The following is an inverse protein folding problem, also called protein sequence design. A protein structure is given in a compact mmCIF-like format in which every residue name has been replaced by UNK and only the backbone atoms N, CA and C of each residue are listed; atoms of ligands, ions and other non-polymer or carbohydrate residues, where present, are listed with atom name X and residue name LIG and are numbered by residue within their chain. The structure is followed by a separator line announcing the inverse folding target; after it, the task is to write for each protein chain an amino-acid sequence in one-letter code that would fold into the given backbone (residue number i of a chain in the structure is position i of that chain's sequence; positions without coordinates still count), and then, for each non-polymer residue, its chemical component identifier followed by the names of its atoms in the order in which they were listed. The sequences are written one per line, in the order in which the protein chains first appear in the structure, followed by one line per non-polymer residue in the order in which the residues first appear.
data_IF_964689745498
#
_entry.id   IF_964689745498
#
_cell.length_a   1.000
_cell.length_b   1.000
_cell.length_c   1.000
_cell.angle_alpha   90.00
_cell.angle_beta   90.00
_cell.angle_gamma   90.00
#
_symmetry.space_group_name_H-M   'P 1'
#
loop_
_entity.id
_entity.type
_entity.pdbx_description
1 polymer ?
#
# COMPACT_ATOMS: atom_id res chain seq x y z
N UNK A 1 20.56 -4.79 2.43
CA UNK A 1 19.40 -3.71 1.17
C UNK A 1 19.90 -2.54 0.56
N UNK A 2 19.75 -1.71 0.00
CA UNK A 2 20.29 -0.77 -0.49
C UNK A 2 19.61 0.72 0.39
N UNK A 3 20.41 1.93 0.98
CA UNK A 3 20.23 2.69 1.57
C UNK A 3 18.56 3.25 1.53
N UNK A 4 18.05 3.69 0.11
CA UNK A 4 16.87 4.01 -0.30
C UNK A 4 15.59 2.92 0.05
N UNK A 5 15.95 1.33 0.50
CA UNK A 5 15.15 0.58 0.75
C UNK A 5 15.07 0.28 2.08
N UNK A 6 16.46 1.10 2.77
CA UNK A 6 16.28 1.20 4.21
C UNK A 6 15.67 1.88 4.75
N UNK A 7 15.95 2.88 4.16
CA UNK A 7 14.98 4.20 4.62
C UNK A 7 13.22 4.16 4.44
N UNK A 8 12.88 4.08 3.18
CA UNK A 8 11.47 3.79 2.80
C UNK A 8 10.97 2.89 3.89
N UNK A 9 11.52 1.54 4.53
CA UNK A 9 11.00 0.28 5.23
C UNK A 9 11.07 1.29 6.56
N UNK A 10 12.32 1.91 6.83
CA UNK A 10 12.45 2.53 7.78
C UNK A 10 10.85 3.73 8.49
N UNK A 11 10.55 4.60 7.56
CA UNK A 11 9.11 5.32 7.37
C UNK A 11 8.45 4.69 7.39
N UNK A 12 8.09 3.10 6.16
CA UNK A 12 7.11 2.25 6.28
C UNK A 12 7.01 2.17 7.59
N UNK A 13 7.18 1.46 8.46
CA UNK A 13 7.36 0.73 9.86
C UNK A 13 7.14 1.74 10.74
N UNK A 14 7.37 3.18 10.29
CA UNK A 14 6.37 4.51 11.62
C UNK A 14 5.67 4.64 11.25
N UNK A 15 5.18 5.08 10.03
CA UNK A 15 3.61 5.11 9.19
C UNK A 15 2.59 3.64 9.86
N UNK A 16 3.41 2.73 9.53
CA UNK A 16 2.38 1.61 10.26
C UNK A 16 2.20 1.85 11.43
N UNK A 17 2.97 2.03 12.89
CA UNK A 17 2.82 2.21 13.87
C UNK A 17 2.11 3.63 14.01
N UNK A 18 1.68 4.42 13.71
CA UNK A 18 1.43 5.24 13.72
C UNK A 18 -0.17 4.99 13.41
N UNK A 19 -0.80 4.67 12.31
CA UNK A 19 -2.18 4.00 11.70
C UNK A 19 -2.20 3.00 12.53
N UNK A 20 -1.95 1.93 12.93
CA UNK A 20 -2.25 0.60 14.01
C UNK A 20 -2.53 1.99 15.72
N UNK A 21 -1.91 2.71 16.21
CA UNK A 21 -2.02 2.96 17.59
C UNK A 21 -3.52 4.14 17.02
N UNK A 22 -3.64 4.45 15.59
CA UNK A 22 -4.74 5.20 15.46
C UNK A 22 -6.31 4.25 15.67
N UNK A 23 -5.67 3.41 14.85
CA UNK A 23 -7.09 2.26 14.64
C UNK A 23 -7.57 1.74 15.82
N UNK A 24 -6.44 1.53 16.75
CA UNK A 24 -6.56 1.35 18.22
C UNK A 24 -7.43 1.77 19.22
N UNK A 25 -7.00 3.39 19.06
CA UNK A 25 -7.76 4.23 20.10
C UNK A 25 -9.30 4.81 18.69
N UNK A 26 -9.72 4.65 17.98
CA UNK A 26 -10.71 4.92 17.26
C UNK A 26 -12.23 4.46 18.12
N UNK A 27 -13.07 5.39 18.54
CA UNK A 27 -14.06 4.83 18.90
C UNK A 27 -15.08 4.11 17.98
N UNK A 28 -16.03 3.22 18.12
CA UNK A 28 -16.64 2.33 17.53
C UNK A 28 -17.75 2.84 16.75
N UNK A 29 -18.13 3.52 16.92
CA UNK A 29 -18.94 4.51 16.13
C UNK A 29 -18.38 5.36 15.37
N UNK A 30 -17.43 5.86 15.51
CA UNK A 30 -16.56 6.23 14.28
C UNK A 30 -16.25 5.79 12.79
N UNK A 31 -15.89 4.49 12.75
CA UNK A 31 -15.38 3.86 11.23
C UNK A 31 -16.78 3.62 10.41
N UNK A 32 -17.76 4.24 10.83
CA UNK A 32 -18.82 4.28 9.77
C UNK A 32 -18.88 5.81 9.08
N UNK A 33 -18.41 6.42 10.38
CA UNK A 33 -18.31 7.99 9.58
C UNK A 33 -17.85 8.58 8.55
N UNK A 34 -17.74 9.64 7.35
CA UNK A 34 -17.01 9.97 6.63
C UNK A 34 -15.72 10.59 6.83
N UNK A 35 -14.13 9.74 6.43
CA UNK A 35 -13.03 10.03 6.34
C UNK A 35 -12.62 11.43 5.87
N UNK A 36 -11.71 11.88 5.77
CA UNK A 36 -10.96 12.94 5.22
C UNK A 36 -10.79 12.60 3.24
N UNK A 37 -10.25 11.48 3.06
CA UNK A 37 -11.06 11.09 1.80
C UNK A 37 -12.49 10.66 1.86
N UNK A 38 -13.09 12.05 0.94
CA UNK A 38 -14.36 12.59 1.25
C UNK A 38 -15.84 11.60 0.39
N UNK A 39 -15.18 10.13 -0.31
CA UNK A 39 -15.61 9.77 -0.73
C UNK A 39 -15.95 8.15 0.50
N UNK A 40 -15.18 8.26 1.48
CA UNK A 40 -14.88 6.88 2.53
C UNK A 40 -15.24 7.18 3.14
N UNK A 41 -16.05 5.69 3.95
CA UNK A 41 -15.70 5.96 5.37
C UNK A 41 -14.23 5.82 6.14
N UNK A 42 -14.03 6.24 7.90
CA UNK A 42 -12.59 5.50 7.87
C UNK A 42 -12.51 4.15 7.90
N UNK A 43 -13.80 3.23 7.93
CA UNK A 43 -13.14 1.79 7.77
C UNK A 43 -13.13 1.60 6.28
N UNK A 44 -13.52 2.07 4.80
CA UNK A 44 -13.06 1.87 3.66
C UNK A 44 -11.85 2.57 3.41
N UNK A 45 -11.37 3.60 3.73
CA UNK A 45 -10.26 4.17 3.79
C UNK A 45 -9.29 2.96 4.36
N UNK A 46 -9.68 2.45 6.03
CA UNK A 46 -8.78 1.11 6.44
C UNK A 46 -8.52 0.41 5.62
N UNK A 47 -9.72 -0.10 4.68
CA UNK A 47 -9.63 -1.55 4.21
C UNK A 47 -9.07 -1.00 2.81
N UNK A 48 -8.66 0.26 2.01
CA UNK A 48 -8.12 0.52 0.65
C UNK A 48 -6.38 0.23 1.53
N UNK A 49 -6.41 1.05 2.81
CA UNK A 49 -4.35 0.89 3.09
C UNK A 49 -4.67 -0.49 3.19
N UNK A 50 -5.62 -1.50 3.75
CA UNK A 50 -4.81 -3.06 3.80
C UNK A 50 -4.41 -3.97 2.36
N UNK A 51 -5.44 -3.12 1.57
CA UNK A 51 -5.72 -3.94 0.07
C UNK A 51 -5.16 -3.21 -1.20
N UNK A 52 -5.27 -2.05 -0.84
CA UNK A 52 -4.59 -0.88 -2.16
C UNK A 52 -3.27 -0.97 -2.91
N UNK A 53 -2.34 -1.63 -2.26
CA UNK A 53 -1.12 -2.40 -2.43
C UNK A 53 -0.91 -3.55 -3.73
N UNK A 54 -1.86 -3.92 -4.15
CA UNK A 54 -1.49 -4.42 -5.38
C UNK A 54 -0.69 -4.84 -6.25
N UNK A 55 -0.96 -3.14 -6.36
CA UNK A 55 -0.19 -3.10 -8.19
C UNK A 55 1.12 -2.66 -7.70
N UNK A 56 1.75 -1.75 -6.60
CA UNK A 56 3.06 -1.80 -5.59
C UNK A 56 3.52 -3.04 -5.49
N UNK A 57 2.91 -3.92 -4.95
CA UNK A 57 3.22 -5.45 -4.69
C UNK A 57 3.55 -6.00 -6.30
N UNK A 58 3.09 -6.19 -7.13
CA UNK A 58 3.27 -6.30 -8.24
C UNK A 58 4.49 -5.70 -8.92
N UNK A 59 4.84 -4.52 -9.01
CA UNK A 59 5.61 -3.85 -9.62
C UNK A 59 7.07 -4.22 -8.90
N UNK A 60 7.17 -4.34 -7.67
CA UNK A 60 8.57 -4.95 -6.74
C UNK A 60 8.49 -6.48 -7.52
N UNK A 61 7.58 -7.31 -7.10
CA UNK A 61 7.49 -8.86 -7.45
C UNK A 61 8.04 -9.22 -9.22
N UNK A 62 7.63 -7.95 -9.49
CA UNK A 62 8.04 -8.03 -11.18
C UNK A 62 9.26 -7.24 -11.81
N UNK A 63 9.77 -6.55 -10.62
CA UNK A 63 11.33 -6.04 -10.55
C UNK A 63 12.13 -6.93 -10.42
N UNK A 64 12.58 -7.74 -9.03
CA UNK A 64 12.61 -8.92 -8.58
C UNK A 64 12.80 -9.77 -9.51
N UNK A 65 11.96 -10.28 -10.43
CA UNK A 65 11.88 -11.69 -11.24
C UNK A 65 12.22 -11.34 -12.66
N UNK A 66 12.46 -10.12 -12.69
CA UNK A 66 12.81 -9.58 -13.85
C UNK A 66 11.85 -9.33 -15.16
N UNK A 67 10.74 -9.72 -14.87
CA UNK A 67 9.56 -9.55 -15.66
C UNK A 67 8.49 -8.45 -16.13
N UNK A 68 8.03 -7.91 -16.67
CA UNK A 68 7.00 -6.84 -17.13
C UNK A 68 6.17 -7.41 -15.93
N UNK A 69 5.31 -5.87 -15.20
CA UNK A 69 4.59 -6.00 -14.20
C UNK A 69 3.11 -6.09 -15.27
N UNK A 70 2.15 -6.80 -14.24
CA UNK A 70 0.34 -7.04 -14.76
C UNK A 70 -0.26 -5.98 -13.99
N UNK A 71 -0.15 -4.60 -14.16
CA UNK A 71 -1.09 -3.70 -14.20
C UNK A 71 -2.62 -3.63 -14.28
N UNK A 72 -3.72 -3.76 -13.65
CA UNK A 72 -5.10 -3.51 -14.16
C UNK A 72 -5.15 -2.35 -14.89
N UNK A 73 -5.85 -2.07 -15.81
CA UNK A 73 -6.20 -0.73 -16.39
C UNK A 73 -6.93 -0.07 -15.89
N UNK A 74 -7.52 -0.19 -14.50
CA UNK A 74 -8.48 0.58 -14.13
C UNK A 74 -8.53 0.22 -12.21
N UNK A 75 -7.21 1.29 -11.80
CA UNK A 75 -6.91 0.79 -10.80
C UNK A 75 -7.28 1.09 -9.14
N UNK A 76 -8.41 2.03 -9.49
CA UNK A 76 -9.86 2.72 -9.03
C UNK A 76 -10.65 1.43 -8.89
N UNK A 77 -11.27 1.00 -10.12
CA UNK A 77 -12.38 0.13 -9.89
C UNK A 77 -11.78 -1.31 -9.01
N UNK A 78 -10.40 -1.65 -9.00
CA UNK A 78 -9.99 -2.68 -8.14
C UNK A 78 -9.89 -2.07 -6.83
N UNK A 79 -9.47 -0.89 -6.50
CA UNK A 79 -9.79 -0.38 -4.95
C UNK A 79 -10.92 -0.57 -4.47
N UNK A 80 -12.05 -0.41 -5.17
CA UNK A 80 -13.63 0.16 -4.94
C UNK A 80 -13.87 -1.35 -4.68
N UNK A 81 -13.08 -2.60 -5.21
CA UNK A 81 -14.14 -3.78 -5.50
C UNK A 81 -13.55 -4.47 -4.03
N UNK A 82 -12.17 -4.13 -3.73
CA UNK A 82 -11.38 -4.12 -2.55
C UNK A 82 -11.92 -3.88 -1.48
N UNK A 83 -12.14 -2.38 -1.36
CA UNK A 83 -12.82 -2.23 -0.08
C UNK A 83 -14.31 -2.74 -0.27
N UNK A 84 -15.29 -2.23 -1.29
CA UNK A 84 -16.90 -3.23 -1.07
C UNK A 84 -16.35 -5.09 -0.42
N UNK A 85 -15.51 -5.79 -0.64
CA UNK A 85 -15.48 -7.22 -0.26
C UNK A 85 -15.14 -6.86 1.43
N UNK A 86 -14.77 -5.99 1.96
CA UNK A 86 -13.73 -6.07 3.23
C UNK A 86 -14.85 -5.32 3.92
N UNK A 87 -16.28 -4.80 3.13
CA UNK A 87 -17.09 -4.12 3.92
C UNK A 87 -17.52 -4.47 5.12
N UNK A 88 -18.05 -6.41 5.08
CA UNK A 88 -18.70 -6.93 6.26
C UNK A 88 -17.52 -7.24 6.91
N UNK A 89 -16.20 -6.88 6.73
CA UNK A 89 -14.95 -7.49 7.75
C UNK A 89 -15.31 -6.90 9.11
N UNK A 90 -14.67 -7.39 10.56
CA UNK A 90 -14.90 -6.94 11.83
C UNK A 90 -13.27 -6.15 11.41
N UNK A 91 -13.40 -5.15 12.46
CA UNK A 91 -11.75 -3.77 12.11
C UNK A 91 -10.69 -4.78 12.15
N UNK A 92 -10.52 -5.20 13.46
CA UNK A 92 -9.57 -6.32 13.67
C UNK A 92 -9.10 -7.56 12.55
N UNK A 93 -10.05 -7.70 11.53
CA UNK A 93 -9.43 -8.58 10.54
C UNK A 93 -9.01 -7.28 9.21
N UNK A 94 -9.98 -6.39 9.47
CA UNK A 94 -8.97 -5.05 8.45
C UNK A 94 -7.57 -4.86 8.89
N UNK A 95 -7.33 -4.74 10.08
CA UNK A 95 -6.05 -4.48 10.81
C UNK A 95 -5.28 -5.30 10.42
N UNK A 96 -5.67 -6.51 10.52
CA UNK A 96 -4.39 -7.81 10.66
C UNK A 96 -4.03 -8.24 9.22
N UNK A 97 -5.19 -7.60 8.06
CA UNK A 97 -4.98 -7.93 6.75
C UNK A 97 -3.59 -6.38 6.32
N UNK A 98 -3.92 -5.64 6.84
CA UNK A 98 -3.10 -3.94 6.84
C UNK A 98 -1.61 -4.95 6.91
N UNK A 99 -1.31 -5.39 8.25
CA UNK A 99 0.22 -5.46 8.93
C UNK A 99 0.13 -6.70 7.90
N UNK A 100 -0.57 -7.52 7.51
CA UNK A 100 0.20 -8.96 6.36
C UNK A 100 0.23 -7.76 5.09
N UNK A 101 0.17 -7.34 4.74
CA UNK A 101 0.28 -6.45 2.85
C UNK A 101 1.06 -5.57 3.46
N UNK A 102 1.77 -4.66 5.02
CA UNK A 102 2.49 -4.11 5.11
C UNK A 102 4.44 -4.78 5.53
N UNK A 103 4.00 -6.25 5.62
CA UNK A 103 4.97 -7.19 6.29
C UNK A 103 5.27 -7.60 4.95
N UNK A 104 4.49 -8.10 4.08
CA UNK A 104 4.88 -8.13 2.10
C UNK A 104 5.77 -7.15 1.66
N UNK A 105 5.57 -5.89 2.00
CA UNK A 105 6.13 -5.06 1.25
C UNK A 105 7.98 -4.91 2.07
N UNK A 106 7.51 -5.17 3.36
CA UNK A 106 8.69 -4.82 3.88
C UNK A 106 9.94 -6.27 3.45
N UNK A 107 9.24 -7.30 3.72
CA UNK A 107 10.32 -8.36 2.39
C UNK A 107 10.83 -8.38 1.12
N UNK A 108 9.64 -7.27 0.61
CA UNK A 108 9.99 -7.12 -0.83
C UNK A 108 11.27 -6.25 -0.53
N UNK A 109 11.22 -5.61 0.47
CA UNK A 109 12.24 -4.07 0.07
C UNK A 109 13.82 -4.78 0.36
N UNK A 110 13.39 -5.44 1.30
CA UNK A 110 14.76 -6.53 1.89
C UNK A 110 15.65 -7.16 0.85
N UNK A 111 14.86 -7.46 -0.42
CA UNK A 111 15.20 -8.42 -1.70
C UNK A 111 15.90 -7.26 -2.80
N UNK A 112 15.46 -6.28 -2.83
CA UNK A 112 15.88 -4.79 -3.37
C UNK A 112 17.20 -4.73 -3.81
N UNK A 113 18.16 -4.56 -4.66
CA UNK A 113 19.61 -4.08 -4.73
C UNK A 113 19.34 -3.49 -6.37
N UNK A 114 19.96 -2.11 -6.52
CA UNK A 114 20.49 -1.06 -6.73
C UNK A 114 19.85 -1.14 -8.52
N UNK A 115 20.40 -2.19 -9.00
CA UNK A 115 19.84 -1.98 -9.98
C UNK A 115 18.59 -2.28 -10.31
N UNK A 116 17.14 -2.90 -9.02
CA UNK A 116 16.35 -3.16 -9.40
C UNK A 116 15.50 -1.50 -9.86
N UNK A 117 16.11 -0.43 -9.01
CA UNK A 117 15.68 1.06 -9.05
C UNK A 117 15.53 1.64 -10.18
N UNK A 118 16.21 0.88 -11.21
CA UNK A 118 16.06 1.64 -12.74
C UNK A 118 14.62 0.61 -13.58
N UNK A 119 14.29 0.30 -12.68
CA UNK A 119 13.61 -0.81 -13.80
C UNK A 119 12.14 -0.03 -13.72
N UNK A 120 11.70 0.37 -15.11
CA UNK A 120 10.48 1.05 -15.88
C UNK A 120 9.49 0.08 -15.97
N UNK A 121 8.27 1.03 -15.31
CA UNK A 121 6.79 0.28 -15.39
C UNK A 121 5.80 1.22 -16.51
N UNK A 122 5.02 0.68 -17.27
CA UNK A 122 4.45 1.91 -17.74
C UNK A 122 3.06 2.27 -16.74
N UNK A 123 2.61 3.01 -16.59
CA UNK A 123 1.71 3.73 -15.47
C UNK A 123 0.57 4.95 -16.33
N UNK A 124 -0.48 4.33 -16.85
CA UNK A 124 -1.40 5.22 -18.30
C UNK A 124 -0.68 6.02 -19.18
N UNK A 125 0.47 4.81 -19.72
CA UNK A 125 1.18 5.21 -20.93
C UNK A 125 2.72 6.62 -20.65
N UNK A 126 3.00 6.32 -19.20
CA UNK A 126 4.02 7.09 -18.59
C UNK A 126 4.84 6.43 -17.39
N UNK A 127 5.96 6.40 -18.62
CA UNK A 127 6.92 5.43 -17.63
C UNK A 127 7.13 6.23 -16.13
N UNK A 128 7.25 5.10 -15.58
CA UNK A 128 7.47 5.27 -13.85
C UNK A 128 8.88 3.89 -13.26
N UNK A 129 9.81 4.71 -12.94
CA UNK A 129 10.54 3.73 -12.49
C UNK A 129 10.79 3.11 -10.71
N UNK A 130 11.19 2.19 -10.43
CA UNK A 130 10.70 1.35 -9.16
C UNK A 130 11.65 2.33 -7.84
N UNK A 131 12.35 2.94 -8.16
CA UNK A 131 12.88 3.77 -7.68
C UNK A 131 11.95 5.44 -6.99
N UNK A 132 10.90 5.73 -7.80
CA UNK A 132 10.06 6.91 -7.64
C UNK A 132 9.15 6.23 -6.72
N UNK A 133 8.39 5.09 -7.21
CA UNK A 133 7.42 4.60 -6.48
C UNK A 133 8.19 4.28 -5.08
N UNK A 134 9.74 4.19 -4.81
CA UNK A 134 9.86 3.42 -3.24
C UNK A 134 10.33 4.88 -2.58
N UNK A 135 10.46 5.95 -3.56
CA UNK A 135 10.75 7.36 -2.30
C UNK A 135 8.93 7.57 -2.84
N UNK A 136 8.07 7.60 -3.09
CA UNK A 136 6.48 7.69 -2.25
C UNK A 136 5.97 6.43 -1.68
N UNK A 137 6.47 5.74 -1.50
CA UNK A 137 6.10 4.45 -0.55
C UNK A 137 4.97 4.90 0.49
N UNK A 138 5.38 5.29 1.91
CA UNK A 138 5.04 6.10 2.92
C UNK A 138 4.40 7.29 2.86
N UNK A 139 4.16 8.58 1.44
CA UNK A 139 3.93 9.41 1.08
C UNK A 139 2.39 9.11 1.42
N UNK A 140 1.57 7.63 0.43
CA UNK A 140 0.49 7.69 0.31
C UNK A 140 -0.52 7.25 1.37
N UNK A 141 0.63 6.61 2.64
CA UNK A 141 -0.75 6.58 3.57
C UNK A 141 -1.17 8.08 4.40
N UNK A 142 -0.48 8.64 4.09
CA UNK A 142 -0.30 10.47 4.86
C UNK A 142 -1.29 11.30 3.85
N UNK A 143 -1.97 10.98 2.64
CA UNK A 143 -2.64 12.14 1.99
C UNK A 143 -4.26 11.15 2.61
#
# INVERSE_FOLDING_TARGET
MIPEAEAAGGQWRDVTNELTALAARMPSDRWDAPSSCGAWSNRELLSHLATGYVVRIEWFESALAGRAAIVPPDIDAVNERNVAAWRPAPIEAIVAEMLATRDRILQLLEQLEAQHLEVEFDRDGRPVRLGDILATLSSHDRE
#
